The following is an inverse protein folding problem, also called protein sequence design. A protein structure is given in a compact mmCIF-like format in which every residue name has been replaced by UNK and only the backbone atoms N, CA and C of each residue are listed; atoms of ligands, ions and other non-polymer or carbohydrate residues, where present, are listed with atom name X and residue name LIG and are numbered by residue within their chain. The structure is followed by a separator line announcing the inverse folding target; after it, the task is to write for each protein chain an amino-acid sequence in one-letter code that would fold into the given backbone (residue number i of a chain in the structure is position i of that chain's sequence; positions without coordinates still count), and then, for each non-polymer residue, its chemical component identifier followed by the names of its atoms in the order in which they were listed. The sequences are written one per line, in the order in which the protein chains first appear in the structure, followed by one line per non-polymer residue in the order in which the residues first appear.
data_IF_132361417151
#
_entry.id   IF_132361417151
#
_cell.length_a   1.000
_cell.length_b   1.000
_cell.length_c   1.000
_cell.angle_alpha   90.00
_cell.angle_beta   90.00
_cell.angle_gamma   90.00
#
_symmetry.space_group_name_H-M   'P 1'
#
loop_
_entity.id
_entity.type
_entity.pdbx_description
1 polymer ?
#
# COMPACT_ATOMS: atom_id res chain seq x y z
N UNK A 1 -11.52 -17.04 -17.06
CA UNK A 1 -11.27 -17.45 -15.52
C UNK A 1 -10.00 -17.04 -15.02
N UNK A 2 -10.48 -16.86 -14.21
CA UNK A 2 -9.35 -15.61 -13.01
C UNK A 2 -7.99 -16.66 -12.61
N UNK A 3 -7.19 -16.72 -12.90
CA UNK A 3 -5.58 -16.97 -12.57
C UNK A 3 -5.25 -16.52 -11.41
N UNK A 4 -5.03 -15.15 -11.06
CA UNK A 4 -4.02 -14.83 -9.99
C UNK A 4 -4.25 -13.42 -9.62
N UNK A 5 -3.75 -12.88 -8.49
CA UNK A 5 -4.22 -11.29 -8.04
C UNK A 5 -2.75 -10.98 -7.84
N UNK A 6 -2.76 -9.70 -7.95
CA UNK A 6 -1.84 -8.57 -7.57
C UNK A 6 -2.55 -7.53 -6.58
N UNK A 7 -1.84 -7.67 -5.45
CA UNK A 7 -1.78 -6.48 -4.50
C UNK A 7 -1.04 -5.65 -4.43
N UNK A 8 -1.05 -4.14 -4.83
CA UNK A 8 0.36 -3.48 -4.43
C UNK A 8 -0.10 -2.22 -3.70
N UNK A 9 1.10 -2.08 -2.54
CA UNK A 9 0.37 -1.39 -1.46
C UNK A 9 -0.20 -1.60 -0.55
N UNK A 10 -1.37 -2.70 -0.45
CA UNK A 10 -2.68 -3.27 -0.04
C UNK A 10 -3.29 -2.68 1.48
N UNK A 11 -4.06 -1.77 1.91
CA UNK A 11 -4.58 -1.66 3.10
C UNK A 11 -5.41 -2.89 3.13
N UNK A 12 -5.43 -3.73 3.76
CA UNK A 12 -5.59 -5.02 4.36
C UNK A 12 -6.55 -4.85 5.60
N UNK A 13 -5.92 -5.30 6.68
CA UNK A 13 -5.86 -5.64 7.74
C UNK A 13 -5.72 -4.18 8.75
N UNK A 14 -6.42 -3.07 9.27
CA UNK A 14 -6.46 -1.94 9.98
C UNK A 14 -5.69 -2.58 11.01
N UNK A 15 -6.32 -3.66 11.55
CA UNK A 15 -5.69 -3.86 13.13
C UNK A 15 -3.89 -4.43 13.14
N UNK A 16 -3.84 -4.48 12.05
CA UNK A 16 -2.17 -5.16 12.10
C UNK A 16 -1.23 -4.56 10.85
N UNK A 17 -2.25 -2.79 10.47
CA UNK A 17 -1.50 -2.02 9.87
C UNK A 17 -1.37 -0.66 9.96
N UNK A 18 -1.69 -0.73 11.07
CA UNK A 18 -1.94 0.65 12.08
C UNK A 18 -0.80 1.39 12.89
N UNK A 19 0.45 0.69 12.21
CA UNK A 19 1.68 0.80 13.59
C UNK A 19 2.86 2.09 12.75
N UNK A 20 1.62 3.00 12.55
CA UNK A 20 2.37 4.56 12.18
C UNK A 20 3.54 4.77 12.92
N UNK A 21 3.25 4.64 14.06
CA UNK A 21 4.23 5.48 15.25
C UNK A 21 5.80 4.73 15.47
N UNK A 22 6.01 3.31 15.52
CA UNK A 22 6.85 2.81 15.64
C UNK A 22 7.77 2.89 14.11
N UNK A 23 6.52 2.66 12.86
CA UNK A 23 7.27 2.89 11.41
C UNK A 23 7.96 4.10 11.41
N UNK A 24 7.21 5.60 11.65
CA UNK A 24 7.77 6.91 11.34
C UNK A 24 9.02 6.97 12.29
N UNK A 25 8.91 6.38 13.45
CA UNK A 25 9.76 7.01 14.37
C UNK A 25 10.90 6.03 13.93
N UNK A 26 11.01 5.06 13.37
CA UNK A 26 12.03 3.80 13.03
C UNK A 26 13.00 4.45 11.85
N UNK A 27 11.95 5.33 10.27
CA UNK A 27 12.81 6.29 9.94
C UNK A 27 12.87 7.37 10.07
N UNK A 28 13.04 7.83 11.45
CA UNK A 28 13.52 9.26 12.33
C UNK A 28 12.88 10.48 11.19
N UNK A 29 11.17 10.28 10.84
CA UNK A 29 10.62 11.40 10.14
C UNK A 29 10.14 11.93 11.43
N UNK A 30 10.23 11.56 13.23
CA UNK A 30 9.40 11.84 13.93
C UNK A 30 10.40 11.54 15.11
N UNK A 31 9.35 12.62 16.29
CA UNK A 31 10.63 12.08 17.52
C UNK A 31 9.78 11.19 18.46
N UNK A 32 10.07 10.89 19.38
CA UNK A 32 9.40 10.32 20.42
C UNK A 32 8.42 10.63 20.95
N UNK A 33 7.94 12.00 21.16
CA UNK A 33 7.02 12.68 21.64
C UNK A 33 6.06 12.71 20.59
N UNK A 34 5.95 12.79 19.38
CA UNK A 34 5.06 13.12 18.16
C UNK A 34 4.88 11.60 17.94
N UNK A 35 6.06 10.50 17.73
CA UNK A 35 5.88 8.81 18.09
C UNK A 35 4.46 8.70 19.04
N UNK A 36 4.74 9.08 20.08
CA UNK A 36 3.86 9.06 20.85
C UNK A 36 2.01 8.98 20.71
N UNK A 37 2.02 10.68 19.99
CA UNK A 37 0.83 11.35 19.78
C UNK A 37 0.28 10.64 18.87
N UNK A 38 0.85 10.11 17.71
CA UNK A 38 0.43 9.11 16.57
C UNK A 38 -0.05 7.60 17.67
N UNK A 39 0.83 7.37 18.16
CA UNK A 39 0.73 6.08 19.22
C UNK A 39 -0.87 5.97 19.68
N UNK A 40 -1.22 7.29 20.37
CA UNK A 40 -2.43 7.20 20.88
C UNK A 40 -3.52 7.33 19.41
N UNK A 41 -3.53 7.48 18.45
CA UNK A 41 -4.47 7.71 17.45
C UNK A 41 -4.65 6.19 17.36
N UNK A 42 -3.56 5.57 16.42
CA UNK A 42 -3.50 3.67 16.34
C UNK A 42 -3.95 3.53 17.41
N UNK A 43 -3.82 3.59 18.79
CA UNK A 43 -4.50 2.30 19.71
C UNK A 43 -6.45 2.81 19.46
N UNK A 44 -6.26 3.75 19.87
CA UNK A 44 -7.41 4.08 19.92
C UNK A 44 -8.73 3.85 18.74
N UNK A 45 -7.75 3.84 17.31
CA UNK A 45 -8.77 3.44 16.06
C UNK A 45 -8.99 1.81 16.11
N UNK A 46 -7.86 1.17 16.63
CA UNK A 46 -7.18 -0.36 16.78
C UNK A 46 -8.79 -0.82 18.46
N UNK A 47 -8.53 0.12 18.88
CA UNK A 47 -9.67 0.13 20.23
C UNK A 47 -11.08 0.13 19.86
N UNK A 48 -11.48 0.74 19.14
CA UNK A 48 -12.73 1.24 17.99
C UNK A 48 -13.30 -0.03 17.11
N UNK A 49 -11.96 -0.54 16.48
CA UNK A 49 -12.18 -1.92 15.51
C UNK A 49 -12.92 -2.96 16.44
N UNK A 50 -12.27 -3.17 17.34
CA UNK A 50 -12.46 -4.25 17.94
C UNK A 50 -13.69 -4.64 19.02
N UNK A 51 -14.68 -3.07 18.83
CA UNK A 51 -15.92 -2.92 19.14
C UNK A 51 -16.53 -3.04 17.91
N UNK A 52 -16.20 -3.23 17.04
CA UNK A 52 -17.10 -2.38 15.44
C UNK A 52 -17.14 -1.37 15.11
N UNK A 53 -16.72 -0.56 16.31
CA UNK A 53 -17.26 1.07 15.74
C UNK A 53 -16.00 1.51 14.52
N UNK A 54 -16.52 0.94 13.40
CA UNK A 54 -15.78 1.56 12.14
C UNK A 54 -15.49 2.75 12.19
N UNK A 55 -16.81 3.29 11.76
CA UNK A 55 -16.78 4.61 11.75
C UNK A 55 -15.50 5.99 12.59
N UNK A 56 -15.73 5.66 14.05
CA UNK A 56 -14.98 6.43 14.70
C UNK A 56 -13.93 6.07 14.72
N UNK A 57 -13.28 4.61 14.47
CA UNK A 57 -12.43 4.45 14.27
C UNK A 57 -11.11 4.81 13.47
N UNK A 58 -12.17 5.55 11.89
CA UNK A 58 -11.98 6.07 10.88
C UNK A 58 -11.33 7.28 11.46
N UNK A 59 -12.18 8.09 12.15
CA UNK A 59 -12.01 9.26 13.28
C UNK A 59 -10.92 9.44 13.24
N UNK A 60 -11.15 8.60 14.34
CA UNK A 60 -9.47 8.59 15.39
C UNK A 60 -7.89 8.89 14.38
N UNK A 61 -8.39 8.02 13.22
CA UNK A 61 -7.19 8.33 12.65
C UNK A 61 -6.66 8.61 11.69
N UNK A 62 -8.21 9.54 11.25
CA UNK A 62 -8.08 10.24 9.97
C UNK A 62 -7.07 11.34 10.24
N UNK A 63 -7.09 12.47 11.80
CA UNK A 63 -5.99 13.08 11.58
C UNK A 63 -4.57 12.71 11.48
N UNK A 64 -4.08 11.75 11.98
CA UNK A 64 -2.79 11.39 11.52
C UNK A 64 -2.43 11.75 9.18
N UNK A 65 -3.07 11.82 8.58
CA UNK A 65 -2.61 11.94 6.82
C UNK A 65 -3.74 12.64 6.77
N UNK A 66 -5.00 13.29 7.39
CA UNK A 66 -5.58 13.58 6.83
C UNK A 66 -6.22 15.33 7.69
N UNK A 67 -6.84 16.53 6.79
CA UNK A 67 -6.37 17.56 7.91
C UNK A 67 -5.37 18.60 6.90
N UNK A 68 -5.94 20.01 7.84
CA UNK A 68 -5.45 21.19 7.28
C UNK A 68 -4.32 21.88 8.48
N UNK A 69 -3.43 21.60 9.19
CA UNK A 69 -2.13 19.82 8.27
C UNK A 69 -2.99 19.35 9.22
N UNK A 70 -2.48 17.74 8.46
CA UNK A 70 -2.51 16.86 9.35
C UNK A 70 -1.14 16.73 10.39
N UNK A 71 -1.12 15.75 11.21
CA UNK A 71 -0.50 15.49 12.47
C UNK A 71 1.05 15.11 11.63
N UNK A 72 0.74 14.04 10.38
CA UNK A 72 2.18 13.82 9.43
C UNK A 72 2.87 15.26 8.99
N UNK A 73 1.59 16.28 8.17
CA UNK A 73 2.17 17.33 7.96
C UNK A 73 3.12 18.26 8.74
N UNK A 74 2.32 18.38 9.80
CA UNK A 74 2.82 19.16 11.07
C UNK A 74 4.24 18.60 11.79
N UNK A 75 4.56 17.69 11.58
CA UNK A 75 5.19 17.10 12.30
C UNK A 75 7.05 17.02 11.44
N UNK A 76 6.14 16.58 9.64
CA UNK A 76 7.39 16.45 9.13
C UNK A 76 7.63 17.25 8.00
N UNK A 77 6.79 18.30 8.15
CA UNK A 77 6.76 19.18 6.78
C UNK A 77 6.52 19.39 5.73
N UNK A 78 6.33 17.47 5.69
CA UNK A 78 5.66 16.86 3.93
C UNK A 78 4.51 16.76 3.91
N UNK A 79 3.93 16.89 3.01
CA UNK A 79 2.39 16.82 2.30
C UNK A 79 2.40 15.47 1.51
N UNK A 80 3.06 15.18 0.97
CA UNK A 80 3.63 13.83 0.24
C UNK A 80 3.73 12.65 1.20
N UNK A 81 2.73 11.86 1.25
CA UNK A 81 3.72 10.36 2.17
C UNK A 81 3.46 8.94 1.87
N UNK A 82 3.50 9.22 0.03
CA UNK A 82 3.24 8.06 -1.00
C UNK A 82 5.24 8.16 -1.52
N UNK A 83 5.74 8.52 -0.99
CA UNK A 83 7.36 8.36 -0.74
C UNK A 83 8.06 9.62 0.22
N UNK A 84 8.79 8.83 0.86
CA UNK A 84 8.98 9.88 2.14
C UNK A 84 10.75 10.68 1.60
N UNK A 85 11.13 10.19 0.49
CA UNK A 85 12.05 11.02 -0.17
C UNK A 85 11.75 12.30 -0.99
N UNK A 86 10.31 11.99 -1.34
CA UNK A 86 9.99 13.87 -1.90
C UNK A 86 8.93 14.51 -0.64
N UNK A 87 9.36 15.42 -0.27
CA UNK A 87 8.23 16.02 0.46
C UNK A 87 7.36 16.77 -0.16
N UNK A 88 6.67 16.42 -1.63
CA UNK A 88 5.96 17.37 -1.72
C UNK A 88 5.69 16.43 -3.07
N UNK A 89 4.15 16.04 -3.37
CA UNK A 89 3.76 14.74 -4.56
C UNK A 89 4.20 15.36 -5.60
N UNK A 90 4.99 14.86 -7.26
CA UNK A 90 5.74 15.30 -8.22
C UNK A 90 4.20 16.04 -8.64
N UNK A 91 4.50 17.10 -9.74
CA UNK A 91 3.78 18.17 -10.23
C UNK A 91 3.75 16.94 -11.87
N UNK A 92 4.37 15.67 -11.90
CA UNK A 92 3.97 14.96 -13.06
C UNK A 92 3.17 13.80 -12.68
N UNK A 93 2.36 13.95 -11.70
CA UNK A 93 1.36 12.92 -11.29
C UNK A 93 -0.01 13.19 -11.80
N UNK A 94 0.26 14.54 -11.75
CA UNK A 94 -1.64 15.17 -12.33
C UNK A 94 -1.52 15.37 -13.91
N UNK A 95 -0.86 15.49 -14.68
CA UNK A 95 -0.46 15.49 -15.89
C UNK A 95 -1.49 14.83 -17.06
N UNK A 96 -2.44 13.64 -16.44
CA UNK A 96 -3.23 12.88 -17.42
C UNK A 96 -4.47 13.57 -17.06
N UNK A 97 -5.07 14.36 -15.74
CA UNK A 97 -6.56 15.38 -15.56
C UNK A 97 -6.41 16.29 -17.12
N UNK A 98 -5.83 17.20 -17.28
CA UNK A 98 -6.06 17.96 -18.22
C UNK A 98 -5.93 17.45 -20.43
N UNK A 99 -4.64 16.10 -20.10
CA UNK A 99 -4.71 15.43 -21.14
C UNK A 99 -6.04 14.67 -21.68
N UNK A 100 -6.40 14.23 -20.87
CA UNK A 100 -7.52 13.48 -20.91
C UNK A 100 -9.19 14.58 -20.76
N UNK A 101 -8.90 15.61 -20.35
CA UNK A 101 -9.90 16.59 -21.30
C UNK A 101 -9.44 17.09 -22.09
N UNK A 102 -8.58 16.87 -23.54
CA UNK A 102 -8.55 17.39 -24.68
C UNK A 102 -9.66 16.54 -25.91
N UNK A 103 -10.54 17.70 -26.14
CA UNK A 103 -11.67 17.83 -27.37
C UNK A 103 -11.29 16.15 -27.94
N UNK A 104 -9.85 15.82 -28.51
CA UNK A 104 -9.57 14.56 -29.21
C UNK A 104 -9.36 13.79 -28.14
N UNK A 105 -8.66 13.66 -27.12
CA UNK A 105 -9.16 12.30 -26.49
C UNK A 105 -10.29 12.16 -26.03
N UNK A 106 -11.04 12.86 -25.29
CA UNK A 106 -12.40 12.65 -24.90
C UNK A 106 -13.18 12.26 -26.26
N UNK A 107 -13.26 12.51 -27.48
CA UNK A 107 -13.72 12.04 -28.63
C UNK A 107 -13.27 10.44 -29.04
N UNK A 108 -11.73 10.10 -28.75
CA UNK A 108 -11.54 8.83 -29.38
C UNK A 108 -11.96 8.27 -28.09
N UNK A 109 -12.08 8.06 -26.65
CA UNK A 109 -12.49 7.13 -26.12
C UNK A 109 -14.06 6.97 -25.79
N UNK A 110 -14.92 7.92 -26.72
CA UNK A 110 -16.31 7.81 -26.53
C UNK A 110 -17.35 8.24 -25.36
N UNK A 111 -16.32 9.61 -24.58
CA UNK A 111 -17.19 9.49 -23.32
C UNK A 111 -17.64 10.93 -23.48
N UNK A 112 -18.41 11.20 -24.28
CA UNK A 112 -19.13 12.62 -24.51
C UNK A 112 -18.72 13.77 -24.12
N UNK A 113 -19.92 14.25 -23.59
CA UNK A 113 -19.46 15.47 -22.33
C UNK A 113 -19.44 15.31 -20.37
N UNK A 114 -19.35 13.88 -20.50
CA UNK A 114 -19.09 13.52 -18.99
C UNK A 114 -18.11 14.20 -18.45
N UNK A 115 -18.29 14.69 -17.31
CA UNK A 115 -16.66 15.28 -16.79
C UNK A 115 -15.87 14.45 -16.38
N UNK A 116 -14.55 14.43 -16.53
CA UNK A 116 -13.60 13.44 -16.26
C UNK A 116 -13.38 14.20 -14.35
N UNK A 117 -13.55 13.21 -13.30
CA UNK A 117 -13.04 13.83 -12.02
C UNK A 117 -12.13 12.36 -11.53
N UNK A 118 -11.09 12.88 -10.74
CA UNK A 118 -10.04 11.88 -10.28
C UNK A 118 -10.10 11.33 -8.71
N UNK A 119 -11.03 11.55 -8.40
CA UNK A 119 -11.99 11.41 -6.74
C UNK A 119 -13.40 11.82 -6.84
N UNK A 120 -13.95 11.15 -5.77
CA UNK A 120 -15.42 11.20 -5.83
C UNK A 120 -15.39 11.42 -4.43
N UNK A 121 -15.84 12.77 -3.16
CA UNK A 121 -16.00 13.06 -2.21
C UNK A 121 -17.57 11.81 -1.89
N UNK A 122 -18.63 11.75 -2.70
CA UNK A 122 -19.45 11.04 -2.31
C UNK A 122 -19.35 9.64 -2.17
N UNK A 123 -18.37 8.86 -3.25
CA UNK A 123 -17.50 7.72 -2.89
C UNK A 123 -17.12 7.90 -1.66
N UNK A 124 -15.86 8.56 -1.47
CA UNK A 124 -15.12 8.16 0.01
C UNK A 124 -16.04 8.22 0.91
N UNK A 125 -17.05 9.15 1.39
CA UNK A 125 -18.12 9.41 2.77
C UNK A 125 -19.30 7.70 2.87
N UNK A 126 -19.39 7.59 1.66
CA UNK A 126 -20.31 6.08 1.42
C UNK A 126 -19.54 5.04 1.98
N UNK A 127 -17.84 5.06 1.89
CA UNK A 127 -17.36 4.18 2.24
C UNK A 127 -16.34 4.45 3.67
N UNK A 128 -16.85 5.77 4.34
CA UNK A 128 -15.71 5.91 5.39
C UNK A 128 -15.60 5.29 6.03
N UNK A 129 -16.74 4.82 6.63
CA UNK A 129 -16.53 3.70 7.83
C UNK A 129 -15.77 2.27 7.13
N UNK A 130 -15.87 1.54 5.79
CA UNK A 130 -15.68 0.98 5.52
C UNK A 130 -13.87 0.60 5.33
N UNK A 131 -13.63 1.85 5.25
CA UNK A 131 -11.82 1.81 5.61
C UNK A 131 -11.57 0.88 6.80
N UNK A 132 -12.37 1.12 7.58
CA UNK A 132 -11.88 -0.34 8.93
C UNK A 132 -12.32 -1.13 9.50
N UNK A 133 -12.87 -1.37 8.16
CA UNK A 133 -13.55 -3.06 7.86
C UNK A 133 -12.24 -3.74 7.06
N UNK A 134 -12.11 -4.79 8.34
CA UNK A 134 -10.77 -6.17 7.74
C UNK A 134 -10.75 -6.43 6.63
N UNK A 135 -10.57 -6.81 5.40
CA UNK A 135 -11.03 -7.38 4.21
C UNK A 135 -9.87 -9.04 4.51
N UNK A 136 -9.17 -9.00 5.13
CA UNK A 136 -8.05 -10.06 5.50
C UNK A 136 -8.93 -11.47 5.98
N UNK A 137 -10.26 -11.70 5.81
CA UNK A 137 -11.04 -12.87 5.89
C UNK A 137 -11.06 -13.28 4.26
N UNK A 138 -10.79 -12.57 3.48
CA UNK A 138 -10.82 -12.68 1.90
C UNK A 138 -9.64 -13.96 1.37
N UNK A 139 -8.57 -13.45 2.23
CA UNK A 139 -7.42 -14.24 1.84
C UNK A 139 -7.12 -15.19 2.12
N UNK A 140 -7.17 -16.32 2.93
CA UNK A 140 -7.13 -17.72 3.01
C UNK A 140 -7.81 -18.04 1.98
N UNK A 141 -9.09 -18.22 1.45
CA UNK A 141 -9.50 -18.60 0.64
C UNK A 141 -9.04 -18.49 -0.91
N UNK A 142 -8.57 -17.59 -1.17
CA UNK A 142 -7.92 -16.89 -2.36
C UNK A 142 -6.44 -17.89 -2.59
N UNK A 143 -5.45 -17.36 -1.66
CA UNK A 143 -4.40 -17.72 -1.49
C UNK A 143 -4.20 -19.80 -1.41
N UNK A 144 -5.62 -20.00 -1.04
CA UNK A 144 -5.79 -21.67 -1.26
C UNK A 144 -6.07 -22.31 -3.06
N UNK A 145 -6.62 -21.39 -3.30
CA UNK A 145 -7.00 -21.24 -4.90
C UNK A 145 -6.30 -20.48 -5.91
N UNK A 146 -5.51 -19.63 -5.99
CA UNK A 146 -4.81 -18.62 -6.62
C UNK A 146 -3.64 -18.37 -6.75
N UNK A 147 -2.63 -17.92 -7.66
CA UNK A 147 -1.51 -17.32 -7.28
C UNK A 147 -1.95 -16.16 -6.77
N UNK A 148 -1.49 -15.62 -5.89
CA UNK A 148 -1.25 -14.18 -5.22
C UNK A 148 0.25 -13.05 -4.90
N UNK A 149 0.25 -12.11 -5.38
CA UNK A 149 1.36 -11.64 -5.38
C UNK A 149 1.22 -10.05 -4.60
N UNK A 150 1.68 -10.34 -3.36
CA UNK A 150 1.50 -8.89 -2.76
C UNK A 150 2.59 -8.33 -2.70
N UNK A 151 2.83 -7.00 -2.98
CA UNK A 151 3.97 -6.27 -3.58
C UNK A 151 4.07 -4.76 -2.49
N UNK A 152 5.39 -4.45 -2.26
CA UNK A 152 5.43 -2.85 -1.46
C UNK A 152 6.40 -2.31 -2.12
N UNK A 153 5.91 -1.21 -2.08
CA UNK A 153 7.75 0.26 -2.11
C UNK A 153 8.04 0.46 -0.76
N UNK A 154 9.22 0.40 -1.12
CA UNK A 154 9.99 0.62 -0.01
C UNK A 154 9.84 1.85 0.77
N UNK A 155 9.56 2.75 0.14
CA UNK A 155 9.51 4.21 0.42
C UNK A 155 7.77 4.84 0.93
N UNK A 156 7.32 3.77 1.06
CA UNK A 156 6.13 4.02 1.23
C UNK A 156 5.56 4.07 2.50
N UNK A 157 4.94 5.85 3.15
CA UNK A 157 4.26 5.44 4.64
C UNK A 157 3.25 5.21 4.49
N UNK A 158 2.40 5.01 4.03
CA UNK A 158 0.74 4.86 4.15
C UNK A 158 0.25 3.59 4.27
N UNK A 159 1.03 3.08 3.41
CA UNK A 159 1.00 1.10 3.46
C UNK A 159 2.00 0.68 3.61
N UNK A 160 3.04 1.00 4.97
CA UNK A 160 4.47 0.86 4.26
C UNK A 160 4.94 -0.61 4.89
N UNK A 161 5.78 -1.73 4.13
CA UNK A 161 6.23 -3.03 4.19
C UNK A 161 5.96 -3.44 5.63
N UNK A 162 6.72 -2.79 6.36
CA UNK A 162 6.06 -3.42 8.00
C UNK A 162 4.62 -3.72 8.42
N UNK A 163 3.70 -3.33 7.96
CA UNK A 163 2.55 -3.24 8.03
C UNK A 163 1.75 -4.45 7.39
N UNK A 164 2.49 -4.90 5.97
CA UNK A 164 2.23 -5.61 5.02
C UNK A 164 2.79 -6.97 6.12
N UNK A 165 3.63 -6.97 6.88
CA UNK A 165 4.36 -8.47 7.60
C UNK A 165 3.33 -8.70 8.11
N UNK A 166 3.24 -7.70 9.37
CA UNK A 166 2.64 -7.70 10.41
C UNK A 166 1.20 -8.08 9.84
N UNK A 167 0.81 -7.96 9.08
CA UNK A 167 -0.84 -8.49 8.15
C UNK A 167 -0.62 -9.98 7.96
N UNK A 168 0.63 -10.15 7.71
CA UNK A 168 1.08 -11.71 6.65
C UNK A 168 1.12 -12.73 7.95
N UNK A 169 1.91 -12.26 9.42
CA UNK A 169 2.00 -12.77 10.47
C UNK A 169 0.95 -13.19 10.88
N UNK A 170 0.16 -12.59 10.56
CA UNK A 170 -1.30 -12.74 11.58
C UNK A 170 -2.20 -13.76 10.74
N UNK A 171 -2.00 -13.70 9.74
CA UNK A 171 -2.74 -14.31 8.85
C UNK A 171 -3.28 -16.34 8.60
N UNK A 172 -4.03 -16.48 9.08
CA UNK A 172 -4.01 -18.45 8.96
C UNK A 172 -4.42 -18.90 8.07
N UNK A 173 -3.97 -19.69 7.42
CA UNK A 173 -3.68 -20.40 6.17
C UNK A 173 -2.71 -21.44 5.72
N UNK A 174 -2.62 -22.41 5.08
CA UNK A 174 -2.03 -23.43 4.77
C UNK A 174 -0.51 -23.37 4.76
N UNK A 175 -0.06 -22.47 4.10
CA UNK A 175 1.14 -21.87 3.76
C UNK A 175 1.59 -20.90 4.48
N UNK A 176 0.97 -20.64 6.12
CA UNK A 176 1.21 -19.75 7.27
C UNK A 176 2.92 -19.69 7.61
N UNK A 177 2.71 -21.35 8.23
CA UNK A 177 4.38 -21.86 8.56
C UNK A 177 5.79 -21.55 7.33
N UNK A 178 5.24 -21.88 6.42
CA UNK A 178 6.05 -21.81 5.34
C UNK A 178 6.90 -20.52 5.17
N UNK A 179 5.66 -19.60 4.84
CA UNK A 179 6.29 -18.66 5.00
C UNK A 179 6.61 -17.64 5.60
N UNK A 180 6.58 -18.51 6.90
CA UNK A 180 7.27 -17.52 8.47
C UNK A 180 8.83 -18.19 8.49
N UNK A 181 9.23 -19.22 7.96
CA UNK A 181 10.23 -20.25 7.87
C UNK A 181 10.92 -19.65 6.73
N UNK A 182 10.22 -19.05 5.67
CA UNK A 182 11.02 -18.97 4.32
C UNK A 182 12.25 -17.95 4.17
N UNK A 183 13.13 -18.08 3.88
CA UNK A 183 14.47 -16.89 3.94
C UNK A 183 14.15 -15.88 3.18
N UNK A 184 14.03 -14.30 2.91
CA UNK A 184 13.93 -13.17 2.41
C UNK A 184 14.87 -13.54 1.25
N UNK A 185 14.60 -14.05 -0.17
CA UNK A 185 15.65 -13.67 -1.38
C UNK A 185 15.98 -12.67 -1.98
N UNK A 186 16.93 -12.26 -2.40
CA UNK A 186 17.62 -11.19 -3.09
C UNK A 186 17.21 -11.19 -4.45
N UNK A 187 16.17 -9.96 -4.63
CA UNK A 187 16.39 -10.40 -6.44
C UNK A 187 16.56 -9.20 -6.82
N UNK A 188 17.47 -9.69 -8.38
CA UNK A 188 18.32 -8.42 -8.69
C UNK A 188 17.91 -8.02 -9.89
N UNK A 189 18.30 -6.98 -11.13
CA UNK A 189 18.40 -6.85 -12.67
C UNK A 189 18.96 -8.19 -13.08
N UNK A 190 18.12 -8.51 -14.10
CA UNK A 190 18.68 -9.42 -15.62
C UNK A 190 20.35 -9.12 -15.58
N UNK A 191 20.93 -10.17 -15.31
CA UNK A 191 22.82 -10.02 -15.41
C UNK A 191 23.42 -9.40 -14.11
N UNK A 192 22.31 -9.64 -12.89
CA UNK A 192 23.03 -9.54 -11.35
C UNK A 192 23.36 -7.88 -10.85
N UNK A 193 23.65 -7.12 -12.09
CA UNK A 193 24.56 -5.90 -11.45
C UNK A 193 23.60 -4.97 -10.36
N UNK A 194 22.54 -4.84 -10.42
CA UNK A 194 21.86 -4.22 -9.04
C UNK A 194 20.88 -5.07 -8.33
N UNK A 195 20.35 -4.60 -7.11
CA UNK A 195 19.44 -4.89 -6.49
C UNK A 195 17.84 -4.28 -6.58
N UNK A 196 16.97 -4.74 -7.49
CA UNK A 196 15.77 -4.67 -7.59
C UNK A 196 14.88 -4.57 -5.90
N UNK A 197 14.74 -5.98 -5.45
CA UNK A 197 14.29 -5.92 -4.02
C UNK A 197 14.47 -7.14 -3.56
N UNK A 198 13.43 -7.34 -2.39
CA UNK A 198 13.54 -9.04 -1.72
C UNK A 198 12.04 -9.60 -2.02
N UNK A 199 12.45 -10.81 -2.00
CA UNK A 199 11.57 -12.55 -1.72
C UNK A 199 11.11 -12.92 -1.22
N UNK A 200 9.79 -13.46 -0.94
CA UNK A 200 9.60 -14.53 -0.13
C UNK A 200 8.48 -15.25 -0.71
N UNK A 201 8.86 -16.65 -0.60
CA UNK A 201 7.36 -17.15 -1.50
C UNK A 201 7.31 -18.59 -0.25
N UNK A 202 5.96 -18.64 -0.21
CA UNK A 202 5.57 -19.63 -0.01
C UNK A 202 4.18 -20.39 -0.76
N UNK A 203 4.23 -21.84 -1.32
CA UNK A 203 3.19 -22.26 -2.13
C UNK A 203 2.89 -21.49 -3.00
N UNK A 204 1.60 -20.65 -3.78
CA UNK A 204 1.05 -20.04 -4.37
C UNK A 204 1.05 -18.81 -4.28
N UNK A 205 1.65 -18.36 -3.20
CA UNK A 205 1.98 -16.63 -2.50
C UNK A 205 2.97 -16.32 -2.48
N UNK A 206 3.80 -15.04 -3.23
CA UNK A 206 4.56 -14.35 -3.28
C UNK A 206 4.81 -12.98 -2.65
N UNK A 207 5.38 -12.74 -2.10
CA UNK A 207 6.02 -11.29 -1.44
C UNK A 207 6.85 -10.50 -1.94
N UNK A 208 6.94 -9.71 -2.30
CA UNK A 208 8.24 -8.96 -2.71
C UNK A 208 8.16 -7.52 -2.19
N UNK A 209 9.72 -6.69 -1.58
CA UNK A 209 9.80 -5.82 -1.36
C UNK A 209 10.30 -4.52 -2.84
N UNK A 210 10.19 -3.92 -2.65
CA UNK A 210 10.89 -3.02 -3.98
C UNK A 210 11.75 -2.01 -3.11
N UNK A 211 12.98 -2.26 -3.63
CA UNK A 211 13.71 -0.86 -3.23
C UNK A 211 13.30 0.48 -4.38
N UNK A 212 13.24 1.69 -3.59
CA UNK A 212 13.57 3.14 -4.04
C UNK A 212 11.77 3.03 -4.74
N UNK A 213 11.28 2.14 -4.34
CA UNK A 213 9.65 2.90 -4.90
C UNK A 213 8.97 2.66 -3.87
N UNK A 214 8.04 3.95 -4.22
CA UNK A 214 6.91 4.12 -3.46
C UNK A 214 5.40 4.05 -2.93
N UNK A 215 4.40 4.32 -2.75
CA UNK A 215 3.14 3.99 -2.61
C UNK A 215 2.71 3.65 -4.15
N UNK A 216 3.17 4.64 -5.07
CA UNK A 216 2.76 4.26 -6.36
C UNK A 216 3.74 3.45 -7.00
N UNK A 217 4.03 2.30 -6.80
CA UNK A 217 4.83 1.71 -7.14
C UNK A 217 5.43 1.54 -8.93
N UNK A 218 4.42 1.50 -9.52
CA UNK A 218 5.03 1.42 -11.21
C UNK A 218 5.55 2.87 -11.49
N UNK A 219 5.11 4.06 -11.07
CA UNK A 219 5.35 5.45 -11.29
C UNK A 219 7.26 5.65 -11.06
N UNK A 220 7.05 5.35 -9.84
CA UNK A 220 8.57 5.42 -9.21
C UNK A 220 10.06 4.38 -9.63
N UNK A 221 9.23 3.10 -9.70
CA UNK A 221 10.53 1.84 -10.77
C UNK A 221 9.48 1.03 -11.41
N UNK A 222 9.37 1.95 -12.72
CA UNK A 222 8.58 1.30 -14.27
C UNK A 222 9.27 -0.23 -14.53
N UNK A 223 10.56 -0.15 -14.67
CA UNK A 223 11.14 -1.21 -15.22
C UNK A 223 11.16 -2.30 -14.60
N UNK A 224 11.28 -2.23 -12.53
CA UNK A 224 11.06 -3.42 -11.85
C UNK A 224 9.81 -4.08 -11.50
N UNK A 225 8.86 -3.01 -11.81
CA UNK A 225 7.22 -3.33 -11.49
C UNK A 225 7.01 -4.11 -12.69
N UNK A 226 7.56 -3.39 -14.17
CA UNK A 226 7.74 -4.31 -15.22
C UNK A 226 8.09 -6.07 -15.23
N UNK A 227 9.28 -6.18 -14.40
CA UNK A 227 9.78 -7.28 -14.34
C UNK A 227 8.87 -8.28 -13.58
N UNK A 228 8.45 -7.37 -12.42
CA UNK A 228 7.99 -8.00 -11.15
C UNK A 228 6.33 -8.63 -11.96
N UNK A 229 5.64 -8.00 -12.49
CA UNK A 229 4.75 -8.33 -13.03
C UNK A 229 4.76 -9.56 -14.09
N UNK A 230 5.62 -9.73 -15.14
CA UNK A 230 5.69 -10.15 -16.03
C UNK A 230 6.21 -11.77 -15.15
N UNK A 231 7.32 -11.49 -14.13
CA UNK A 231 7.40 -12.91 -13.66
C UNK A 231 6.52 -13.49 -13.32
N UNK A 232 5.62 -12.91 -12.41
CA UNK A 232 4.19 -13.09 -11.77
C UNK A 232 3.22 -14.09 -12.70
N UNK A 233 2.82 -12.78 -13.91
CA UNK A 233 2.04 -13.59 -15.15
C UNK A 233 2.97 -14.93 -15.73
N UNK A 234 3.89 -15.05 -16.01
CA UNK A 234 4.75 -15.82 -16.67
C UNK A 234 5.30 -16.79 -15.71
N UNK A 235 5.15 -17.04 -14.82
CA UNK A 235 5.49 -18.09 -13.54
C UNK A 235 6.79 -18.16 -13.45
N UNK A 236 7.92 -16.81 -13.81
CA UNK A 236 9.41 -17.23 -14.16
C UNK A 236 9.74 -17.08 -12.50
N UNK A 237 10.48 -17.59 -12.13
CA UNK A 237 11.58 -17.15 -10.64
C UNK A 237 11.84 -15.97 -10.44
N UNK A 238 12.05 -15.15 -9.48
CA UNK A 238 12.02 -14.35 -9.38
C UNK A 238 13.59 -14.62 -9.24
N UNK A 239 14.48 -15.40 -8.45
CA UNK A 239 15.73 -15.83 -8.19
C UNK A 239 16.43 -17.35 -9.23
#
# INVERSE_FOLDING_TARGET
NLKGIAVGNGFVDPVTMLDYADYLYGISLVDRKQAAVIREKTDAAIGLIKQGRYLEANDAISSVFDGSPSLYTNFTGFTNYYNYLLTKAPEDQAYYVPFLQTTRVRKSIHVGSLPFNDSSDKVYNDFYADQMVSAKPLFPPLLEKYKVLLYSGQLDIVVAYPFTENFLASLNWTGASALAAASRQVWRTPGGGDVYGYVRQAANFTEVLVRNGGHILPYDQPDVAYDMITRFIDGKPFV
#
